data_IF_026761377427
#
_entry.id   IF_026761377427
#
_cell.length_a   1.000
_cell.length_b   1.000
_cell.length_c   1.000
_cell.angle_alpha   90.00
_cell.angle_beta   90.00
_cell.angle_gamma   90.00
#
_symmetry.space_group_name_H-M   'P 1'
#
loop_
_entity.id
_entity.type
_entity.pdbx_description
1 polymer ?
#
# COMPACT_ATOMS: atom_id res chain seq x y z
N UNK A 1 -21.76 -27.81 8.06
CA UNK A 1 -20.35 -27.15 9.20
C UNK A 1 -20.22 -25.24 8.61
N UNK A 2 -20.17 -25.10 9.56
CA UNK A 2 -19.78 -23.37 9.35
C UNK A 2 -18.26 -22.81 9.38
N UNK A 3 -17.94 -22.09 8.34
CA UNK A 3 -16.21 -22.15 8.04
C UNK A 3 -16.58 -20.43 8.65
N UNK A 4 -15.34 -20.30 9.57
CA UNK A 4 -15.09 -19.33 9.99
C UNK A 4 -14.41 -18.25 9.30
N UNK A 5 -14.73 -16.86 8.97
CA UNK A 5 -14.34 -15.73 7.98
C UNK A 5 -12.99 -15.20 9.40
N UNK A 6 -11.59 -14.56 8.46
CA UNK A 6 -11.21 -14.00 9.50
C UNK A 6 -11.27 -12.82 9.66
N UNK A 7 -11.45 -12.39 10.73
CA UNK A 7 -11.87 -10.75 11.38
C UNK A 7 -11.23 -9.63 10.44
N UNK A 8 -9.89 -9.84 10.24
CA UNK A 8 -9.22 -8.69 9.44
C UNK A 8 -9.72 -8.93 7.80
N UNK A 9 -10.11 -10.06 7.76
CA UNK A 9 -10.40 -9.57 5.88
C UNK A 9 -11.67 -8.76 5.26
N UNK A 10 -12.37 -8.51 6.44
CA UNK A 10 -13.56 -7.17 5.91
C UNK A 10 -12.19 -5.62 6.07
N UNK A 11 -11.92 -5.57 7.14
CA UNK A 11 -11.13 -4.67 6.95
C UNK A 11 -10.04 -4.34 5.74
N UNK A 12 -9.52 -5.61 5.77
CA UNK A 12 -8.18 -5.67 4.03
C UNK A 12 -9.12 -5.34 2.67
N UNK A 13 -10.07 -5.95 2.83
CA UNK A 13 -11.14 -5.84 1.86
C UNK A 13 -11.81 -4.37 1.69
N UNK A 14 -11.91 -3.64 2.34
CA UNK A 14 -12.49 -2.23 1.98
C UNK A 14 -11.63 -1.03 1.90
N UNK A 15 -10.46 -1.39 2.34
CA UNK A 15 -9.18 -1.11 1.47
C UNK A 15 -8.50 -1.39 0.26
N UNK A 16 -8.78 -2.41 0.10
CA UNK A 16 -8.66 -2.63 -1.37
C UNK A 16 -9.89 -1.87 -1.92
N UNK A 17 -10.57 -2.30 -2.14
CA UNK A 17 -11.98 -1.64 -2.93
C UNK A 17 -11.82 0.23 -2.83
N UNK A 18 -11.39 0.62 -1.20
CA UNK A 18 -11.12 2.20 -1.51
C UNK A 18 -10.07 2.63 -2.64
N UNK A 19 -9.12 1.66 -2.54
CA UNK A 19 -7.67 2.04 -3.11
C UNK A 19 -8.10 2.03 -4.87
N UNK A 20 -8.62 0.76 -5.30
CA UNK A 20 -9.06 0.43 -6.64
C UNK A 20 -10.19 1.22 -7.34
N UNK A 21 -11.29 1.60 -6.40
CA UNK A 21 -11.97 3.10 -6.81
C UNK A 21 -11.32 4.49 -6.80
N UNK A 22 -10.57 4.60 -6.04
CA UNK A 22 -9.82 5.82 -5.89
C UNK A 22 -9.10 6.21 -7.25
N UNK A 23 -7.99 5.08 -7.86
CA UNK A 23 -7.32 4.94 -8.96
C UNK A 23 -8.33 5.25 -10.35
N UNK A 24 -9.40 3.93 -10.24
CA UNK A 24 -10.16 3.89 -11.35
C UNK A 24 -11.19 5.34 -11.71
N UNK A 25 -11.60 5.68 -10.70
CA UNK A 25 -12.22 7.08 -10.61
C UNK A 25 -11.41 8.90 -11.51
N UNK A 26 -10.22 7.91 -10.99
CA UNK A 26 -9.03 9.27 -11.63
C UNK A 26 -8.70 8.90 -13.46
N UNK A 27 -9.30 7.91 -13.82
CA UNK A 27 -9.39 7.06 -15.36
C UNK A 27 -7.77 6.40 -14.95
N UNK A 28 -7.51 5.66 -14.30
CA UNK A 28 -6.26 4.81 -13.84
C UNK A 28 -6.74 3.06 -14.13
N UNK A 29 -6.14 2.26 -14.40
CA UNK A 29 -6.59 0.93 -14.25
C UNK A 29 -5.66 -0.01 -12.99
N UNK A 30 -6.48 -0.72 -12.32
CA UNK A 30 -6.17 -0.99 -11.33
C UNK A 30 -6.08 -2.69 -11.89
N UNK A 31 -5.38 -3.83 -11.04
CA UNK A 31 -5.34 -5.40 -11.48
C UNK A 31 -4.47 -5.40 -10.21
N UNK A 32 -5.81 -6.10 -9.44
CA UNK A 32 -5.40 -6.71 -8.06
C UNK A 32 -4.62 -7.77 -8.36
N UNK A 33 -3.20 -8.21 -7.58
CA UNK A 33 -2.88 -9.55 -7.48
C UNK A 33 -3.51 -10.47 -6.98
N UNK A 34 -3.84 -11.35 -7.13
CA UNK A 34 -4.27 -12.79 -6.49
C UNK A 34 -3.69 -13.16 -5.66
N UNK A 35 -4.06 -13.48 -4.44
CA UNK A 35 -3.56 -13.38 -2.66
C UNK A 35 -2.23 -14.57 -3.20
N UNK A 36 -2.48 -15.47 -4.18
CA UNK A 36 -1.51 -17.31 -4.15
C UNK A 36 0.00 -16.20 -4.60
N UNK A 37 -0.16 -15.00 -5.34
CA UNK A 37 0.76 -14.30 -6.45
C UNK A 37 1.27 -12.97 -5.15
N UNK A 38 0.61 -13.14 -4.28
CA UNK A 38 1.23 -11.56 -3.41
C UNK A 38 2.68 -12.09 -2.33
N UNK A 39 3.84 -11.04 -3.15
CA UNK A 39 5.02 -11.49 -2.71
C UNK A 39 5.28 -9.89 -1.80
N UNK A 40 4.31 -9.17 -1.52
CA UNK A 40 4.23 -7.80 -1.12
C UNK A 40 4.13 -6.82 -2.26
N UNK A 41 2.91 -6.88 -2.81
CA UNK A 41 2.36 -5.75 -3.66
C UNK A 41 0.79 -6.57 -4.08
N UNK A 42 -0.11 -5.85 -3.50
CA UNK A 42 -1.34 -6.48 -3.65
C UNK A 42 -2.08 -5.86 -5.19
N UNK A 43 -1.44 -5.04 -5.81
CA UNK A 43 -2.24 -4.61 -7.10
C UNK A 43 -1.12 -4.21 -8.11
N UNK A 44 -0.67 -4.17 -9.17
CA UNK A 44 -0.28 -2.64 -10.32
C UNK A 44 -1.26 -2.18 -10.60
N UNK A 45 -1.20 -0.85 -11.43
CA UNK A 45 -1.67 0.32 -11.31
C UNK A 45 -0.90 1.02 -12.64
N UNK A 46 -1.76 0.76 -14.25
CA UNK A 46 -1.21 1.29 -15.08
C UNK A 46 -2.16 3.05 -15.12
N UNK A 47 -1.51 3.91 -15.29
CA UNK A 47 -1.97 5.49 -15.00
C UNK A 47 -2.52 5.58 -16.59
N UNK A 48 -3.34 6.58 -16.20
CA UNK A 48 -4.32 7.21 -17.24
C UNK A 48 -4.08 8.72 -17.50
N UNK A 49 -4.49 9.43 -18.18
CA UNK A 49 -4.26 10.65 -18.37
C UNK A 49 -5.38 10.90 -19.45
N UNK A 50 -5.89 11.94 -19.05
CA UNK A 50 -7.50 12.33 -20.43
C UNK A 50 -7.62 11.67 -21.24
N UNK A 51 -8.19 10.27 -20.41
CA UNK A 51 -8.91 9.15 -20.98
C UNK A 51 -7.66 7.86 -21.88
N UNK A 52 -6.57 8.21 -21.36
CA UNK A 52 -6.34 7.32 -22.14
C UNK A 52 -5.33 6.64 -21.16
N UNK A 53 -4.45 6.02 -21.29
CA UNK A 53 -3.53 5.18 -20.57
C UNK A 53 -1.72 5.79 -20.98
N UNK A 54 -1.27 6.36 -20.22
CA UNK A 54 0.11 6.42 -20.15
C UNK A 54 1.18 4.75 -20.86
N UNK A 55 2.65 5.03 -21.12
CA UNK A 55 3.39 3.93 -20.18
C UNK A 55 3.85 3.49 -18.89
N UNK A 56 2.78 4.85 -18.21
CA UNK A 56 3.66 4.35 -16.46
C UNK A 56 2.79 4.00 -15.82
N UNK A 57 3.95 2.52 -15.22
CA UNK A 57 3.25 1.66 -14.20
C UNK A 57 3.22 1.89 -12.81
N UNK A 58 2.72 1.76 -11.91
CA UNK A 58 3.23 1.51 -10.48
C UNK A 58 2.84 0.10 -9.59
N UNK A 59 3.11 -0.23 -8.63
CA UNK A 59 2.84 -1.54 -7.81
C UNK A 59 2.15 -0.22 -6.43
N UNK A 60 1.50 -1.12 -6.06
CA UNK A 60 1.00 -1.04 -4.79
C UNK A 60 1.02 -1.80 -3.18
N UNK A 61 1.44 -1.66 -2.29
CA UNK A 61 0.79 -2.37 -1.19
C UNK A 61 -0.20 -1.48 0.13
N UNK A 62 -1.17 -2.50 -0.02
CA UNK A 62 -2.69 -1.74 1.02
C UNK A 62 -2.24 -2.50 1.95
N UNK A 63 -2.49 -1.46 3.03
CA UNK A 63 -2.80 -1.66 4.46
C UNK A 63 -4.02 -1.12 5.03
N UNK A 64 -5.09 -1.96 5.72
CA UNK A 64 -6.15 -0.85 6.10
C UNK A 64 -6.28 -1.24 7.88
N UNK A 65 -7.19 -0.46 8.66
CA UNK A 65 -7.33 -0.48 9.84
C UNK A 65 -6.35 0.59 10.74
N UNK A 66 -6.65 0.85 11.79
CA UNK A 66 -5.95 1.39 13.09
C UNK A 66 -4.86 1.07 13.20
N UNK A 67 -4.69 -0.53 13.26
CA UNK A 67 -3.39 -1.11 13.30
C UNK A 67 -1.86 -0.96 12.71
N UNK A 68 -2.32 0.53 11.81
CA UNK A 68 -0.97 1.03 10.92
C UNK A 68 -1.07 2.54 10.79
N UNK A 69 -2.17 2.54 12.29
CA UNK A 69 -1.85 4.38 12.88
C UNK A 69 -1.16 4.00 14.13
N UNK A 70 -0.03 5.14 14.17
CA UNK A 70 0.85 5.39 15.63
C UNK A 70 0.22 6.33 16.64
N UNK A 71 0.64 6.31 18.10
CA UNK A 71 -0.23 6.71 19.02
C UNK A 71 -0.85 8.92 18.76
N UNK A 72 0.93 9.21 17.61
CA UNK A 72 0.44 10.12 17.55
C UNK A 72 -0.58 10.46 16.48
N UNK A 73 -0.67 9.59 15.61
CA UNK A 73 -1.57 9.67 14.62
C UNK A 73 -0.91 9.62 13.41
N UNK A 74 0.58 9.46 13.03
CA UNK A 74 0.61 9.14 11.83
C UNK A 74 0.93 7.64 11.31
N UNK A 75 0.73 6.95 9.94
CA UNK A 75 0.62 5.86 9.36
C UNK A 75 1.89 5.29 9.40
N UNK A 76 2.08 4.13 8.87
CA UNK A 76 3.37 3.78 8.39
C UNK A 76 2.41 1.97 7.77
N UNK A 77 3.31 1.62 6.63
CA UNK A 77 3.69 0.31 6.09
C UNK A 77 5.01 -0.40 7.05
N UNK A 78 5.18 -1.74 7.57
CA UNK A 78 5.68 -2.79 7.51
C UNK A 78 6.82 -3.11 6.67
N UNK A 79 7.63 -2.79 6.25
CA UNK A 79 8.92 -3.07 5.24
C UNK A 79 9.20 -4.63 5.26
N UNK A 80 9.75 -5.33 6.64
CA UNK A 80 9.67 -6.62 6.57
C UNK A 80 10.51 -6.75 5.61
N UNK A 81 10.28 -8.50 4.96
CA UNK A 81 11.07 -9.42 4.19
C UNK A 81 10.52 -8.29 2.49
N UNK A 82 10.57 -7.40 2.54
CA UNK A 82 10.14 -7.12 1.38
C UNK A 82 10.78 -6.00 0.80
N UNK A 83 11.59 -5.90 1.59
CA UNK A 83 12.47 -4.21 1.52
C UNK A 83 13.42 -4.80 0.25
N UNK A 84 13.92 -6.09 -0.04
CA UNK A 84 14.74 -5.79 -1.03
C UNK A 84 14.79 -5.65 -2.52
N UNK A 85 13.02 -6.55 -2.60
CA UNK A 85 12.43 -6.47 -3.48
C UNK A 85 11.99 -5.30 -3.76
N UNK A 86 11.09 -4.39 -3.13
CA UNK A 86 10.76 -3.10 -2.60
C UNK A 86 11.89 -2.04 -3.65
N UNK A 87 13.42 -2.00 -3.25
CA UNK A 87 14.28 -1.37 -3.35
C UNK A 87 14.79 -1.30 -4.52
N UNK A 88 15.09 -2.49 -4.92
CA UNK A 88 15.02 -2.81 -6.43
C UNK A 88 14.08 -3.29 -7.73
N UNK A 89 13.25 -2.95 -7.13
CA UNK A 89 12.35 -2.73 -8.63
C UNK A 89 12.29 -1.49 -9.23
N UNK A 90 11.71 -2.28 -10.62
CA UNK A 90 12.01 -1.75 -11.81
C UNK A 90 10.74 -0.81 -11.86
N UNK A 91 9.62 -1.38 -11.58
CA UNK A 91 8.00 -1.12 -11.02
C UNK A 91 8.25 -0.35 -9.75
N UNK A 92 7.66 1.42 -9.96
CA UNK A 92 7.91 2.01 -8.17
C UNK A 92 6.79 1.55 -7.36
N UNK A 93 7.38 1.56 -6.04
CA UNK A 93 6.32 0.65 -5.09
C UNK A 93 5.74 1.39 -4.38
N UNK A 94 4.10 1.52 -4.12
CA UNK A 94 3.91 2.97 -3.37
C UNK A 94 3.04 2.17 -2.04
N UNK A 95 3.43 2.32 -0.71
CA UNK A 95 2.90 1.60 0.16
C UNK A 95 1.16 2.55 0.57
N UNK A 96 0.44 2.07 0.85
CA UNK A 96 -1.20 2.63 1.09
C UNK A 96 -1.76 2.59 2.15
N UNK A 97 -2.10 3.47 3.32
CA UNK A 97 -2.66 3.17 4.39
C UNK A 97 -3.88 3.72 4.40
N UNK A 98 -5.01 2.58 4.10
CA UNK A 98 -6.46 3.28 4.28
C UNK A 98 -6.97 3.24 5.83
N UNK A 99 -7.45 4.04 6.07
CA UNK A 99 -7.95 4.26 7.96
C UNK A 99 -9.94 4.61 7.66
N UNK A 100 -10.48 3.51 8.16
CA UNK A 100 -11.70 3.27 7.95
C UNK A 100 -12.64 4.38 9.03
N UNK A 101 -11.28 4.87 10.19
CA UNK A 101 -12.16 5.61 10.71
C UNK A 101 -12.32 7.43 10.36
N UNK A 102 -11.80 7.61 9.24
CA UNK A 102 -11.48 8.78 8.43
C UNK A 102 -11.82 8.75 7.08
N UNK A 103 -11.97 7.34 6.57
CA UNK A 103 -11.84 6.69 5.21
C UNK A 103 -11.25 7.56 3.81
N UNK A 104 -9.95 8.06 4.61
CA UNK A 104 -8.59 8.57 3.88
C UNK A 104 -7.83 7.38 3.62
N UNK A 105 -7.36 7.45 2.62
CA UNK A 105 -5.85 6.73 2.28
C UNK A 105 -4.75 7.78 2.29
N UNK A 106 -3.91 7.16 2.76
CA UNK A 106 -2.39 7.70 3.37
C UNK A 106 -1.47 7.35 2.68
N UNK A 107 -0.33 7.60 1.90
CA UNK A 107 0.63 6.90 0.65
C UNK A 107 2.43 7.48 0.91
N UNK A 108 2.91 6.90 0.49
CA UNK A 108 4.41 7.43 0.35
C UNK A 108 5.29 6.40 -0.67
N UNK A 109 5.84 6.84 -1.07
CA UNK A 109 6.96 6.53 -2.26
C UNK A 109 7.86 4.94 -1.65
N UNK A 110 7.55 4.10 -1.48
CA UNK A 110 8.59 2.84 -0.75
C UNK A 110 9.69 2.35 -1.26
N UNK A 111 9.81 2.54 -2.27
CA UNK A 111 10.94 2.50 -3.45
C UNK A 111 12.05 3.49 -3.40
N UNK A 112 11.77 4.73 -3.52
CA UNK A 112 12.47 6.23 -3.15
C UNK A 112 13.08 5.94 -1.84
N UNK A 113 12.15 5.83 -0.55
CA UNK A 113 12.46 6.03 0.61
C UNK A 113 13.46 4.71 0.69
N UNK A 114 13.12 3.24 0.24
CA UNK A 114 14.10 2.59 0.53
C UNK A 114 15.63 2.67 -0.21
N UNK A 115 15.39 3.16 -1.21
CA UNK A 115 17.00 3.73 -1.85
C UNK A 115 17.68 4.67 -1.25
N UNK A 116 16.96 5.65 -0.57
CA UNK A 116 17.39 6.85 -0.23
C UNK A 116 18.16 6.34 1.57
N UNK A 117 17.76 5.25 2.10
CA UNK A 117 17.79 4.27 3.40
C UNK A 117 18.15 3.21 3.10
N UNK A 118 19.55 2.82 2.44
CA UNK A 118 19.97 1.58 2.24
C UNK A 118 20.60 1.02 3.09
N UNK A 119 20.54 1.29 4.54
CA UNK A 119 20.62 0.45 5.83
C UNK A 119 19.31 0.20 6.50
N UNK A 120 18.29 0.64 5.71
CA UNK A 120 16.64 0.14 6.21
C UNK A 120 16.47 -1.79 6.08
N UNK A 121 16.78 -2.21 6.76
CA UNK A 121 16.75 -3.92 6.85
C UNK A 121 15.14 -4.31 7.06
N UNK A 122 15.30 -5.94 6.87
CA UNK A 122 14.24 -6.72 7.46
C UNK A 122 13.83 -6.47 8.86
N UNK A 123 13.15 -6.48 9.99
CA UNK A 123 12.97 -6.90 11.37
C UNK A 123 12.03 -6.18 11.92
N UNK A 124 11.68 -7.13 13.08
CA UNK A 124 10.20 -6.90 14.00
C UNK A 124 10.37 -5.65 14.99
N UNK A 125 9.00 -4.44 14.57
CA UNK A 125 8.35 -3.87 15.39
C UNK A 125 9.94 -2.67 15.97
N UNK A 126 9.76 -1.49 15.41
CA UNK A 126 9.43 -0.26 15.88
C UNK A 126 10.15 0.67 15.15
N UNK A 127 11.34 0.29 14.66
CA UNK A 127 12.37 0.79 13.52
C UNK A 127 12.23 1.04 12.36
N UNK A 128 11.11 -0.18 11.84
CA UNK A 128 11.39 -1.12 10.32
C UNK A 128 10.32 -0.29 9.65
N UNK A 129 9.17 0.93 10.04
CA UNK A 129 8.14 1.16 9.59
C UNK A 129 8.23 2.59 8.71
N UNK A 130 7.70 2.10 7.26
CA UNK A 130 7.67 3.59 7.11
C UNK A 130 6.67 4.37 7.06
N UNK A 131 7.15 5.68 8.19
CA UNK A 131 6.15 6.28 8.67
C UNK A 131 5.64 7.25 7.44
N UNK A 132 4.07 7.36 7.28
CA UNK A 132 3.99 8.07 6.40
C UNK A 132 3.08 9.63 7.37
N UNK A 133 3.15 10.68 7.21
CA UNK A 133 3.09 11.84 7.94
C UNK A 133 1.76 11.76 7.62
N UNK A 134 0.67 12.40 8.84
CA UNK A 134 -1.02 12.68 8.36
C UNK A 134 -0.34 14.17 7.05
N UNK A 135 -1.45 13.72 5.46
CA UNK A 135 -1.48 14.38 4.97
C UNK A 135 -2.10 15.54 5.60
N UNK A 136 -2.43 16.51 5.58
CA UNK A 136 -3.45 17.73 6.24
C UNK A 136 -3.93 18.24 4.07
N UNK A 137 -5.17 17.30 4.05
CA UNK A 137 -6.32 17.80 2.90
C UNK A 137 -6.77 19.14 3.15
#
# INVERSE_FOLDING_TARGET
MSVNIPENRRTAREGVNFVQAFFERHGCVFMEVSQQNDFGKDAYVDIGERGKLTPLCIAVQIKSGESNRTADGDYFVPVEQHAANWRRSTVPVFGMVYDPADKLARWADLTAYLRAHPDQKTGSRATNNLRIPRQSG
#
